data_IF_574634461017
#
_entry.id   IF_574634461017
#
_cell.length_a   1.000
_cell.length_b   1.000
_cell.length_c   1.000
_cell.angle_alpha   90.00
_cell.angle_beta   90.00
_cell.angle_gamma   90.00
#
_symmetry.space_group_name_H-M   'P 1'
#
loop_
_entity.id
_entity.type
_entity.pdbx_description
1 polymer ?
#
# COMPACT_ATOMS: atom_id res chain seq x y z
N UNK A 1 -12.79 0.20 -29.48
CA UNK A 1 -11.42 -1.06 -28.91
C UNK A 1 -10.63 0.00 -28.13
N UNK A 2 -9.96 0.67 -28.76
CA UNK A 2 -9.03 1.72 -27.71
C UNK A 2 -9.57 2.14 -26.33
N UNK A 3 -10.97 2.82 -26.30
CA UNK A 3 -11.47 3.51 -25.07
C UNK A 3 -11.59 2.83 -24.04
N UNK A 4 -11.83 1.07 -24.40
CA UNK A 4 -11.96 -0.02 -23.05
C UNK A 4 -10.58 -0.38 -22.66
N UNK A 5 -9.68 -0.27 -23.40
CA UNK A 5 -8.39 -0.80 -23.15
C UNK A 5 -7.82 0.71 -21.85
N UNK A 6 -7.88 1.94 -22.28
CA UNK A 6 -8.22 2.79 -21.53
C UNK A 6 -8.75 2.88 -20.00
N UNK A 7 -10.22 2.68 -20.64
CA UNK A 7 -10.39 2.08 -19.35
C UNK A 7 -10.13 1.15 -18.14
N UNK A 8 -9.49 0.03 -19.12
CA UNK A 8 -9.23 -1.11 -17.94
C UNK A 8 -7.95 -0.48 -17.22
N UNK A 9 -6.79 0.37 -18.03
CA UNK A 9 -5.35 0.64 -17.40
C UNK A 9 -5.90 1.59 -16.25
N UNK A 10 -6.77 2.32 -16.23
CA UNK A 10 -7.30 3.29 -15.42
C UNK A 10 -7.59 2.38 -14.22
N UNK A 11 -8.40 1.34 -13.78
CA UNK A 11 -9.00 0.82 -13.19
C UNK A 11 -7.87 -0.45 -12.45
N UNK A 12 -6.93 -0.73 -13.35
CA UNK A 12 -5.30 -1.56 -13.25
C UNK A 12 -4.74 -0.02 -12.09
N UNK A 13 -4.51 0.73 -12.68
CA UNK A 13 -3.83 1.86 -11.94
C UNK A 13 -4.54 1.65 -10.27
N UNK A 14 -5.77 2.20 -10.18
CA UNK A 14 -6.16 2.65 -9.14
C UNK A 14 -6.53 1.14 -8.01
N UNK A 15 -7.00 0.25 -8.84
CA UNK A 15 -6.53 -0.88 -8.07
C UNK A 15 -5.09 -1.60 -7.76
N UNK A 16 -3.70 -0.82 -8.66
CA UNK A 16 -2.40 -1.41 -7.58
C UNK A 16 -2.08 0.07 -6.51
N UNK A 17 -3.01 1.46 -6.64
CA UNK A 17 -2.33 2.03 -5.50
C UNK A 17 -3.13 1.64 -4.77
N UNK A 18 -4.30 1.30 -4.57
CA UNK A 18 -5.11 0.81 -3.03
C UNK A 18 -4.10 -0.59 -2.57
N UNK A 19 -3.51 -1.34 -3.44
CA UNK A 19 -2.88 -2.28 -3.02
C UNK A 19 -1.70 -1.82 -2.19
N UNK A 20 -1.00 -0.90 -2.55
CA UNK A 20 0.24 -0.19 -1.70
C UNK A 20 -0.34 0.24 -0.59
N UNK A 21 -1.57 0.98 -0.55
CA UNK A 21 -1.60 1.68 0.97
C UNK A 21 -1.83 0.35 1.79
N UNK A 22 -2.61 -0.44 1.19
CA UNK A 22 -3.13 -1.64 2.13
C UNK A 22 -1.70 -2.58 2.76
N UNK A 23 -0.39 -2.73 2.02
CA UNK A 23 0.80 -3.00 1.88
C UNK A 23 1.30 -2.64 3.22
N UNK A 24 1.20 -1.04 2.78
CA UNK A 24 2.03 0.04 4.30
C UNK A 24 1.35 -0.02 5.18
N UNK A 25 -0.13 -0.42 5.49
CA UNK A 25 -0.62 -0.87 6.56
C UNK A 25 -0.23 -1.68 7.18
N UNK A 26 -0.61 -2.74 6.63
CA UNK A 26 -0.03 -3.91 6.76
C UNK A 26 1.61 -4.24 7.52
N UNK A 27 2.35 -3.75 6.55
CA UNK A 27 4.12 -3.86 7.05
C UNK A 27 4.10 -3.00 8.29
N UNK A 28 3.31 -2.04 8.38
CA UNK A 28 3.29 -1.00 9.42
C UNK A 28 2.77 -1.35 10.89
N UNK A 29 1.87 -2.62 10.84
CA UNK A 29 1.42 -2.88 11.95
C UNK A 29 2.65 -4.41 12.41
N UNK A 30 3.14 -5.04 11.65
CA UNK A 30 4.20 -5.77 11.25
C UNK A 30 5.03 -5.58 12.09
N UNK A 31 5.70 -4.42 11.80
CA UNK A 31 6.72 -3.66 12.35
C UNK A 31 6.64 -2.68 13.87
N UNK A 32 5.19 -2.81 13.96
CA UNK A 32 5.15 -1.93 15.15
C UNK A 32 5.28 0.00 14.84
N UNK A 33 5.42 0.10 13.54
CA UNK A 33 5.47 1.64 13.21
C UNK A 33 4.79 3.03 13.89
N UNK A 34 3.38 2.48 14.06
CA UNK A 34 1.82 3.11 13.85
C UNK A 34 1.78 2.75 15.89
N UNK A 35 2.54 2.66 16.52
CA UNK A 35 2.00 2.26 17.91
C UNK A 35 1.80 3.32 18.28
N UNK A 36 0.26 2.87 19.36
CA UNK A 36 -0.42 4.29 20.48
C UNK A 36 0.34 4.11 21.54
N UNK A 37 0.80 5.15 22.36
CA UNK A 37 1.20 5.60 23.15
C UNK A 37 0.19 4.80 24.98
N UNK A 38 -1.15 5.20 24.52
CA UNK A 38 -2.25 5.25 25.67
C UNK A 38 -2.59 4.04 25.26
N UNK A 39 -2.89 3.09 24.67
CA UNK A 39 -3.67 2.23 23.96
C UNK A 39 -3.11 1.34 23.45
N UNK A 40 -3.42 -0.46 23.58
CA UNK A 40 -3.01 -1.37 23.20
C UNK A 40 -3.56 -1.68 21.05
N UNK A 41 -3.91 -0.42 20.98
CA UNK A 41 -4.81 -0.32 19.64
C UNK A 41 -3.79 0.18 18.80
N UNK A 42 -3.30 -0.01 17.49
CA UNK A 42 -2.74 1.19 16.54
C UNK A 42 -3.06 2.69 16.21
N UNK A 43 -2.36 3.55 16.25
CA UNK A 43 -3.21 5.11 15.60
C UNK A 43 -3.37 4.81 14.22
N UNK A 44 -4.90 4.96 14.24
CA UNK A 44 -5.39 5.22 12.79
C UNK A 44 -5.06 6.19 12.03
N UNK A 45 -4.56 7.47 12.66
CA UNK A 45 -4.24 8.27 11.90
C UNK A 45 -2.87 7.75 10.83
N UNK A 46 -1.71 7.76 11.91
CA UNK A 46 -0.69 7.18 11.90
C UNK A 46 -0.93 6.04 10.45
N UNK A 47 -1.64 5.30 10.70
CA UNK A 47 -1.74 3.93 9.66
C UNK A 47 -2.40 4.27 8.01
N UNK A 48 -3.60 5.76 8.83
CA UNK A 48 -3.98 6.03 7.35
C UNK A 48 -3.08 6.59 6.49
N UNK A 49 -1.83 7.54 7.05
CA UNK A 49 -0.96 8.05 6.02
C UNK A 49 0.53 7.43 6.17
N UNK A 50 0.59 6.20 6.45
CA UNK A 50 2.16 5.64 6.84
C UNK A 50 2.40 4.92 5.34
N UNK A 51 3.67 5.39 5.34
CA UNK A 51 4.52 5.01 3.94
C UNK A 51 5.63 4.21 4.13
N UNK A 52 5.53 2.65 4.40
CA UNK A 52 7.02 2.30 4.56
C UNK A 52 8.17 2.43 3.38
N UNK A 53 7.87 2.30 2.57
CA UNK A 53 8.98 2.40 1.28
C UNK A 53 8.55 3.67 0.56
N UNK A 54 10.00 4.53 0.41
CA UNK A 54 10.44 5.76 -0.30
C UNK A 54 9.86 6.13 -2.06
N UNK A 55 9.94 4.96 -2.15
CA UNK A 55 9.42 5.05 -3.99
C UNK A 55 7.96 4.18 -4.68
N UNK A 56 7.71 4.18 -5.45
CA UNK A 56 6.38 3.49 -5.80
C UNK A 56 6.95 2.20 -6.66
N UNK A 57 8.03 2.54 -7.28
CA UNK A 57 8.74 1.42 -8.21
C UNK A 57 9.49 0.54 -7.69
N UNK A 58 9.40 0.60 -5.83
CA UNK A 58 9.45 -0.27 -4.75
C UNK A 58 8.09 -1.38 -4.88
N UNK A 59 7.28 -0.66 -4.93
CA UNK A 59 5.72 -1.81 -4.87
C UNK A 59 5.88 -2.60 -5.81
N UNK A 60 6.42 -1.92 -7.01
CA UNK A 60 5.99 -2.42 -8.70
C UNK A 60 7.43 -3.74 -8.23
N UNK A 61 8.28 -3.64 -8.50
CA UNK A 61 9.66 -4.49 -8.14
C UNK A 61 9.49 -5.64 -7.16
N UNK A 62 8.80 -5.34 -5.67
CA UNK A 62 8.53 -6.60 -4.93
C UNK A 62 7.53 -7.41 -5.47
N UNK A 63 6.25 -6.32 -5.91
CA UNK A 63 5.46 -7.62 -6.41
C UNK A 63 5.51 -8.33 -7.73
N UNK A 64 6.95 -7.88 -8.07
CA UNK A 64 6.83 -8.68 -9.68
C UNK A 64 7.93 -9.74 -9.28
N UNK A 65 8.98 -9.52 -8.24
CA UNK A 65 9.63 -10.46 -7.79
C UNK A 65 9.53 -11.06 -6.70
N UNK A 66 9.07 -10.66 -5.64
CA UNK A 66 8.62 -11.11 -4.03
C UNK A 66 7.49 -12.08 -4.26
N UNK A 67 7.60 -13.73 -4.61
CA UNK A 67 6.97 -14.92 -4.87
C UNK A 67 6.68 -15.31 -3.70
N UNK A 68 5.44 -14.92 -2.90
CA UNK A 68 5.65 -15.81 -1.67
C UNK A 68 5.49 -17.38 -1.55
#
# INVERSE_FOLDING_TARGET
MKAVVLVLLVIIGFMANQLVVIENQRYALMVGMCKSATLAVPDANCLSQVQTRTSWLWHLYYGLTYRP
#
